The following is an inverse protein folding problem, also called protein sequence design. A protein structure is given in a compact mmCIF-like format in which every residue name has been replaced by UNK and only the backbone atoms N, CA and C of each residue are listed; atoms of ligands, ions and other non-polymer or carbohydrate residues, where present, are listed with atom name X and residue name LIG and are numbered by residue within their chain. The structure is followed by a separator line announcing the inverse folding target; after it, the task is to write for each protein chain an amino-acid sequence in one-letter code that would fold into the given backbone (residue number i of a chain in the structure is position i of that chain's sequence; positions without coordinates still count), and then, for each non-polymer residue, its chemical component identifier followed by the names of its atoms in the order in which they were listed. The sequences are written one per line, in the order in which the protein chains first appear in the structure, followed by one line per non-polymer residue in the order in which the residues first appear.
data_IF_062962109375
#
_entry.id   IF_062962109375
#
_cell.length_a   1.000
_cell.length_b   1.000
_cell.length_c   1.000
_cell.angle_alpha   90.00
_cell.angle_beta   90.00
_cell.angle_gamma   90.00
#
_symmetry.space_group_name_H-M   'P 1'
#
loop_
_entity.id
_entity.type
_entity.pdbx_description
1 polymer ?
#
# COMPACT_ATOMS: atom_id res chain seq x y z
N UNK A 1 19.70 -5.01 -16.40
CA UNK A 1 19.79 -5.94 -14.86
C UNK A 1 18.57 -5.47 -14.28
N UNK A 2 18.12 -6.29 -13.60
CA UNK A 2 16.78 -6.46 -12.91
C UNK A 2 16.90 -6.37 -10.88
N UNK A 3 17.25 -5.85 -9.92
CA UNK A 3 17.55 -5.91 -8.65
C UNK A 3 16.38 -6.35 -8.23
N UNK A 4 16.85 -7.27 -7.59
CA UNK A 4 15.19 -8.19 -6.58
C UNK A 4 16.20 -8.34 -5.22
N UNK A 5 15.68 -7.88 -4.50
CA UNK A 5 14.97 -7.00 -3.14
C UNK A 5 13.91 -8.44 -2.50
N UNK A 6 14.43 -9.03 -1.48
CA UNK A 6 13.40 -9.58 -0.71
C UNK A 6 13.47 -8.72 0.64
N UNK A 7 12.31 -8.60 1.30
CA UNK A 7 12.38 -7.93 2.79
C UNK A 7 12.38 -8.61 3.86
N UNK A 8 13.01 -8.51 4.94
CA UNK A 8 12.75 -9.39 6.05
C UNK A 8 11.59 -9.82 6.53
N UNK A 9 11.09 -10.97 6.87
CA UNK A 9 9.87 -10.98 7.38
C UNK A 9 9.87 -10.74 8.84
N UNK A 10 8.80 -9.71 9.03
CA UNK A 10 8.27 -8.95 10.21
C UNK A 10 6.82 -9.96 10.56
N UNK A 11 7.48 -10.00 12.01
CA UNK A 11 6.28 -10.73 12.86
C UNK A 11 5.62 -9.80 13.68
N UNK A 12 4.30 -9.59 13.68
CA UNK A 12 3.58 -8.78 14.92
C UNK A 12 2.99 -9.54 15.91
N UNK A 13 2.70 -9.00 17.56
CA UNK A 13 1.82 -9.86 18.10
C UNK A 13 0.57 -9.34 18.85
N UNK A 14 0.55 -9.18 17.56
CA UNK A 14 -1.07 -8.62 17.79
C UNK A 14 -1.99 -9.32 16.85
N UNK A 15 -3.29 -9.91 17.14
CA UNK A 15 -3.92 -10.34 16.14
C UNK A 15 -4.44 -10.24 14.55
N UNK A 16 -4.27 -10.88 13.38
CA UNK A 16 -4.64 -10.51 12.86
C UNK A 16 -5.86 -9.33 12.27
N UNK A 17 -7.02 -9.29 12.79
CA UNK A 17 -8.04 -8.47 12.51
C UNK A 17 -7.71 -7.06 13.02
N UNK A 18 -6.84 -6.96 14.35
CA UNK A 18 -5.50 -5.49 14.72
C UNK A 18 -4.85 -4.97 13.63
N UNK A 19 -3.91 -6.09 12.71
CA UNK A 19 -3.11 -5.49 11.79
C UNK A 19 -3.59 -5.56 10.46
N UNK A 20 -5.22 -6.10 9.98
CA UNK A 20 -5.87 -5.49 9.16
C UNK A 20 -6.53 -4.02 9.44
N UNK A 21 -7.12 -3.85 10.60
CA UNK A 21 -7.51 -2.55 10.90
C UNK A 21 -6.25 -1.67 11.51
N UNK A 22 -5.48 -1.90 11.52
CA UNK A 22 -4.15 -1.02 11.41
C UNK A 22 -3.29 -0.68 10.16
N UNK A 23 -3.77 -1.70 9.09
CA UNK A 23 -3.43 -1.56 7.43
C UNK A 23 -4.41 -0.43 6.87
N UNK A 24 -5.87 -0.29 7.26
CA UNK A 24 -6.36 0.39 6.65
C UNK A 24 -6.21 1.68 6.89
N UNK A 25 -6.21 2.11 8.21
CA UNK A 25 -5.84 3.53 9.00
C UNK A 25 -4.99 3.93 8.53
N UNK A 26 -3.74 3.46 7.87
CA UNK A 26 -2.37 3.65 7.16
C UNK A 26 -2.80 4.89 6.04
N UNK A 27 -4.35 4.56 5.19
CA UNK A 27 -4.95 6.08 4.47
C UNK A 27 -5.80 6.42 4.55
N UNK A 28 -6.00 7.56 4.55
CA UNK A 28 -5.17 8.32 3.17
C UNK A 28 -3.84 8.78 3.51
N UNK A 29 -3.42 9.39 4.55
CA UNK A 29 -2.51 10.02 5.25
C UNK A 29 -1.38 9.36 6.08
N UNK A 30 -0.30 9.05 5.63
CA UNK A 30 0.82 8.23 6.62
C UNK A 30 1.68 9.38 7.39
N UNK A 31 1.94 10.02 8.84
CA UNK A 31 2.71 10.49 8.98
C UNK A 31 3.98 10.12 9.57
N UNK A 32 3.83 8.39 9.28
CA UNK A 32 5.62 8.22 9.44
C UNK A 32 6.10 7.43 8.18
N UNK A 33 5.46 8.15 6.97
CA UNK A 33 5.85 7.78 5.86
C UNK A 33 6.22 9.52 5.07
N UNK A 34 6.67 10.21 4.99
CA UNK A 34 6.69 11.27 4.78
C UNK A 34 6.91 11.90 3.53
N UNK A 35 7.33 10.59 2.38
CA UNK A 35 7.44 10.56 1.26
C UNK A 35 5.40 10.75 0.74
N UNK A 36 5.00 9.94 1.10
CA UNK A 36 3.54 9.50 1.22
C UNK A 36 2.66 10.86 1.25
N UNK A 37 1.78 11.28 0.24
CA UNK A 37 1.28 13.14 -0.25
C UNK A 37 -0.04 12.36 0.45
N UNK A 38 -0.59 10.95 -0.76
CA UNK A 38 -1.97 10.76 -0.36
C UNK A 38 -2.47 9.08 -1.47
N UNK A 39 -3.64 8.83 -1.18
CA UNK A 39 -4.05 7.86 -1.71
C UNK A 39 -5.77 8.18 -2.06
N UNK A 40 -6.05 7.67 -3.09
CA UNK A 40 -7.40 7.65 -3.65
C UNK A 40 -7.51 6.00 -3.79
N UNK A 41 -8.88 5.83 -3.47
CA UNK A 41 -9.45 4.09 -3.67
C UNK A 41 -10.09 4.96 -5.16
N UNK A 42 -9.19 3.67 -6.24
CA UNK A 42 -9.74 3.25 -7.56
C UNK A 42 -10.99 2.32 -8.20
N UNK A 43 -10.95 1.19 -6.89
CA UNK A 43 -11.76 0.05 -7.35
C UNK A 43 -12.02 -0.71 -5.96
N UNK A 44 -12.81 -1.15 -5.53
CA UNK A 44 -13.49 -1.76 -5.24
C UNK A 44 -14.47 -2.95 -5.14
N UNK A 45 -13.72 -3.77 -4.42
CA UNK A 45 -14.34 -5.48 -5.09
C UNK A 45 -14.92 -5.84 -3.59
N UNK A 46 -16.29 -6.33 -2.98
CA UNK A 46 -16.61 -7.42 -2.00
C UNK A 46 -17.18 -8.71 -3.16
N UNK A 47 -16.71 -9.66 -2.03
CA UNK A 47 -17.25 -11.31 -2.53
C UNK A 47 -18.66 -11.75 -1.73
N UNK A 48 -19.60 -11.80 -2.02
CA UNK A 48 -21.24 -12.28 -2.38
C UNK A 48 -20.87 -13.00 -0.89
N UNK A 49 -20.07 -13.99 -0.26
CA UNK A 49 -19.64 -14.35 1.12
C UNK A 49 -18.53 -13.05 1.88
N UNK A 50 -18.98 -11.95 1.39
CA UNK A 50 -17.92 -11.03 2.64
C UNK A 50 -16.48 -11.35 2.98
N UNK A 51 -16.19 -13.00 2.58
CA UNK A 51 -14.95 -13.46 3.14
C UNK A 51 -13.62 -12.75 2.01
N UNK A 52 -13.72 -12.17 0.91
CA UNK A 52 -12.54 -11.29 0.27
C UNK A 52 -13.32 -10.11 -0.18
N UNK A 53 -12.34 -9.42 0.11
CA UNK A 53 -12.67 -7.81 -0.75
C UNK A 53 -11.17 -7.41 -1.15
N UNK A 54 -11.09 -7.18 -2.51
CA UNK A 54 -10.20 -6.13 -3.01
C UNK A 54 -10.54 -5.22 -3.24
N UNK A 55 -9.35 -4.26 -2.45
CA UNK A 55 -9.54 -2.79 -3.11
C UNK A 55 -7.91 -2.89 -3.60
N UNK A 56 -8.24 -1.37 -5.42
CA UNK A 56 -6.76 -0.74 -5.39
C UNK A 56 -6.98 0.63 -5.35
N UNK A 57 -6.09 1.06 -4.97
CA UNK A 57 -6.15 2.50 -4.25
C UNK A 57 -4.37 2.85 -5.39
N UNK A 58 -4.93 3.98 -5.42
CA UNK A 58 -3.83 4.54 -6.30
C UNK A 58 -2.88 6.23 -5.09
N UNK A 59 -1.59 5.40 -5.05
CA UNK A 59 -1.12 6.34 -4.02
C UNK A 59 -0.01 7.10 -4.68
N UNK A 60 0.52 8.64 -4.01
CA UNK A 60 1.01 9.59 -4.78
C UNK A 60 1.84 9.58 -3.67
N UNK A 61 2.93 9.24 -4.48
CA UNK A 61 4.65 9.59 -3.57
C UNK A 61 5.39 10.49 -3.65
N UNK A 62 5.53 11.54 -2.84
CA UNK A 62 7.32 12.56 -3.31
C UNK A 62 8.04 12.08 -3.00
N UNK A 63 9.02 11.58 -4.17
CA UNK A 63 10.15 11.05 -4.11
C UNK A 63 11.19 12.13 -4.32
N UNK A 64 12.22 12.28 -2.98
CA UNK A 64 12.97 13.30 -3.49
C UNK A 64 14.13 13.15 -4.38
N UNK A 65 13.85 12.96 -5.62
CA UNK A 65 14.69 12.53 -6.77
C UNK A 65 16.90 13.90 -6.65
N UNK A 66 17.30 12.82 -7.20
CA UNK A 66 18.56 13.65 -7.24
C UNK A 66 18.35 14.47 -8.33
N UNK A 67 19.79 15.70 -7.71
CA UNK A 67 19.77 17.40 -8.65
C UNK A 67 19.21 16.99 -10.16
N UNK A 68 19.73 16.03 -10.84
CA UNK A 68 19.31 15.90 -12.00
C UNK A 68 17.97 15.32 -12.54
N UNK A 69 17.10 14.55 -11.73
CA UNK A 69 15.54 14.25 -12.19
C UNK A 69 14.98 15.33 -11.86
N UNK A 70 15.33 16.06 -10.95
CA UNK A 70 14.52 17.24 -9.96
C UNK A 70 14.35 18.00 -11.43
N UNK A 71 15.39 18.65 -12.02
CA UNK A 71 15.44 19.43 -13.30
C UNK A 71 14.78 18.89 -14.45
N UNK A 72 14.26 17.58 -14.55
CA UNK A 72 13.12 17.63 -15.52
C UNK A 72 11.59 17.72 -15.02
N UNK A 73 11.18 18.13 -13.63
CA UNK A 73 9.86 17.85 -13.15
C UNK A 73 9.26 17.03 -12.87
N UNK A 74 10.04 15.69 -12.53
CA UNK A 74 9.75 14.45 -12.13
C UNK A 74 9.74 14.52 -10.37
N UNK A 75 8.89 14.95 -9.48
CA UNK A 75 8.76 15.22 -8.20
C UNK A 75 7.63 14.20 -7.72
N UNK A 76 7.11 13.82 -8.15
CA UNK A 76 5.85 13.04 -7.89
C UNK A 76 5.28 11.87 -9.10
N UNK A 77 5.74 10.61 -7.87
CA UNK A 77 5.76 9.03 -8.51
C UNK A 77 3.94 8.82 -8.43
N UNK A 78 3.21 8.23 -8.88
CA UNK A 78 1.75 7.46 -8.72
C UNK A 78 2.10 6.35 -8.31
N UNK A 79 1.79 5.06 -7.53
CA UNK A 79 1.82 3.72 -7.60
C UNK A 79 0.58 3.55 -7.56
N UNK A 80 0.35 2.58 -8.16
CA UNK A 80 -0.70 1.75 -8.01
C UNK A 80 -0.72 0.60 -6.84
N UNK A 81 -1.39 0.24 -5.80
CA UNK A 81 -1.17 -0.40 -4.74
C UNK A 81 -2.44 -1.36 -4.34
N UNK A 82 -2.56 -2.48 -5.38
CA UNK A 82 -4.14 -3.77 -4.99
C UNK A 82 -3.58 -4.57 -3.63
N UNK A 83 -4.56 -4.24 -3.06
CA UNK A 83 -4.67 -5.07 -1.57
C UNK A 83 -6.06 -5.69 -1.40
N UNK A 84 -5.49 -7.65 -1.64
CA UNK A 84 -6.30 -9.02 -1.63
C UNK A 84 -6.50 -9.11 0.11
N UNK A 85 -8.13 -8.64 0.65
CA UNK A 85 -8.13 -9.39 2.35
C UNK A 85 -9.02 -10.43 1.66
N UNK A 86 -8.63 -11.91 2.29
CA UNK A 86 -9.22 -13.09 2.72
C UNK A 86 -9.53 -13.05 4.10
N UNK A 87 -10.18 -13.50 4.39
CA UNK A 87 -10.83 -13.23 6.01
C UNK A 87 -10.91 -14.82 6.65
N UNK A 88 -11.18 -15.53 5.90
CA UNK A 88 -10.87 -16.88 6.08
C UNK A 88 -9.80 -17.72 6.34
N UNK A 89 -8.89 -17.30 5.34
CA UNK A 89 -7.40 -17.74 5.32
C UNK A 89 -6.62 -16.77 6.54
N UNK A 90 -7.23 -15.48 7.00
CA UNK A 90 -6.38 -14.29 7.59
C UNK A 90 -5.21 -14.12 6.78
N UNK A 91 -4.97 -13.86 5.41
CA UNK A 91 -3.96 -13.26 4.74
C UNK A 91 -4.69 -11.35 3.90
N UNK A 92 -3.47 -11.37 4.06
CA UNK A 92 -3.50 -10.03 3.03
C UNK A 92 -2.44 -10.17 2.12
N UNK A 93 -2.51 -9.67 0.80
CA UNK A 93 -1.99 -9.68 -0.19
C UNK A 93 -1.67 -8.56 -0.89
N UNK A 94 -0.99 -7.93 -0.72
CA UNK A 94 -0.30 -6.74 -1.83
C UNK A 94 0.69 -6.84 -2.99
N UNK A 95 -0.08 -6.72 -3.78
CA UNK A 95 0.52 -6.97 -5.30
C UNK A 95 0.67 -5.17 -5.84
#
# INVERSE_FOLDING_TARGET
MVQTYQSPVRVYKHPFELVMAAYEKRFPTCPQIPIFVGSEVTYEYHSEDGAEWVIERTCQLNVDAPYLVKKVGYSTICITLVANFNLQTRVIRCV
#
